data_IF_688626430781
#
_entry.id   IF_688626430781
#
_cell.length_a   1.000
_cell.length_b   1.000
_cell.length_c   1.000
_cell.angle_alpha   90.00
_cell.angle_beta   90.00
_cell.angle_gamma   90.00
#
_symmetry.space_group_name_H-M   'P 1'
#
loop_
_entity.id
_entity.type
_entity.pdbx_description
1 polymer ?
#
# COMPACT_ATOMS: atom_id res chain seq x y z
N UNK A 1 -11.36 -1.86 -22.82
CA UNK A 1 -11.26 -1.27 -21.37
C UNK A 1 -10.20 -0.81 -20.85
N UNK A 2 -10.21 0.31 -20.33
CA UNK A 2 -9.13 1.24 -20.41
C UNK A 2 -8.76 0.68 -18.55
N UNK A 3 -7.05 0.92 -18.59
CA UNK A 3 -6.34 0.67 -17.78
C UNK A 3 -6.90 1.50 -16.41
N UNK A 4 -7.25 1.52 -15.45
CA UNK A 4 -7.38 2.25 -14.40
C UNK A 4 -5.94 2.51 -13.66
N UNK A 5 -4.90 3.83 -13.93
CA UNK A 5 -3.94 4.04 -13.45
C UNK A 5 -4.40 5.38 -12.65
N UNK A 6 -4.36 5.70 -11.53
CA UNK A 6 -4.72 6.35 -10.45
C UNK A 6 -3.57 7.57 -11.13
N UNK A 7 -3.12 8.07 -10.24
CA UNK A 7 -1.39 8.85 -10.99
C UNK A 7 -0.12 8.11 -11.16
N UNK A 8 0.67 8.87 -11.68
CA UNK A 8 2.00 8.26 -11.84
C UNK A 8 2.90 8.93 -10.93
N UNK A 9 3.63 7.57 -10.15
CA UNK A 9 4.63 7.98 -9.27
C UNK A 9 4.34 8.58 -7.77
N UNK A 10 2.77 8.67 -7.42
CA UNK A 10 2.41 8.79 -6.36
C UNK A 10 2.57 7.70 -5.44
N UNK A 11 2.72 6.25 -5.60
CA UNK A 11 2.66 5.40 -4.51
C UNK A 11 4.02 5.04 -3.66
N UNK A 12 3.69 5.25 -2.64
CA UNK A 12 4.50 4.71 -1.35
C UNK A 12 5.13 3.41 -1.14
N UNK A 13 4.67 2.30 -2.41
CA UNK A 13 5.01 0.88 -2.10
C UNK A 13 6.08 0.66 -2.18
N UNK A 14 6.79 0.16 -1.29
CA UNK A 14 8.71 -0.45 -1.41
C UNK A 14 8.31 -1.67 -1.43
N UNK A 15 9.78 -2.15 -1.91
CA UNK A 15 9.80 -3.90 -1.90
C UNK A 15 11.40 -4.26 -1.67
N UNK A 16 12.04 -4.83 -1.01
CA UNK A 16 12.76 -5.17 -0.40
C UNK A 16 13.34 -6.64 -1.08
N UNK A 17 13.96 -6.31 -2.03
CA UNK A 17 14.44 -8.07 -2.10
C UNK A 17 15.61 -8.72 -1.82
N UNK A 18 16.62 -8.25 -0.62
CA UNK A 18 17.55 -8.91 0.03
C UNK A 18 16.12 -9.59 0.62
N UNK A 19 15.42 -9.22 1.67
CA UNK A 19 14.65 -9.99 2.36
C UNK A 19 13.50 -10.39 1.96
N UNK A 20 13.33 -10.79 0.49
CA UNK A 20 12.32 -11.84 -0.17
C UNK A 20 12.21 -12.81 0.05
N UNK A 21 11.59 -13.94 0.07
CA UNK A 21 11.89 -14.86 0.05
C UNK A 21 11.63 -16.11 -0.94
N UNK A 22 10.54 -15.19 -1.68
CA UNK A 22 10.09 -15.89 -2.75
C UNK A 22 8.48 -16.43 -3.24
N UNK A 23 8.20 -16.21 -1.56
CA UNK A 23 6.61 -16.87 -1.54
C UNK A 23 5.64 -17.16 -2.12
N UNK A 24 5.40 -15.78 -2.70
CA UNK A 24 4.17 -15.35 -3.87
C UNK A 24 3.27 -14.82 -2.97
N UNK A 25 2.96 -14.87 -2.23
CA UNK A 25 2.23 -14.31 -1.39
C UNK A 25 1.62 -12.78 -1.45
N UNK A 26 2.42 -12.25 -2.17
CA UNK A 26 2.50 -10.66 -2.47
C UNK A 26 1.36 -10.61 -3.66
N UNK A 27 1.70 -11.48 -4.74
CA UNK A 27 1.08 -11.60 -5.90
C UNK A 27 -0.39 -12.18 -5.95
N UNK A 28 -0.69 -13.04 -5.11
CA UNK A 28 -1.94 -13.96 -4.68
C UNK A 28 -2.67 -12.68 -4.02
N UNK A 29 -2.51 -12.11 -3.35
CA UNK A 29 -3.48 -10.41 -2.72
C UNK A 29 -3.56 -9.58 -2.72
N UNK A 30 -2.95 -9.55 -4.38
CA UNK A 30 -3.01 -8.04 -5.19
C UNK A 30 -4.01 -8.13 -6.23
N UNK A 31 -5.38 -7.77 -5.69
CA UNK A 31 -6.17 -7.25 -6.84
C UNK A 31 -6.05 -6.49 -8.12
N UNK A 32 -4.92 -6.08 -8.22
CA UNK A 32 -4.24 -4.95 -9.27
C UNK A 32 -3.18 -5.57 -9.95
N UNK A 33 -2.79 -6.64 -9.67
CA UNK A 33 -1.62 -7.23 -10.22
C UNK A 33 -0.24 -6.81 -10.25
N UNK A 34 0.07 -5.56 -9.23
CA UNK A 34 1.02 -4.99 -9.24
C UNK A 34 2.41 -5.83 -8.73
N UNK A 35 2.55 -7.27 -8.92
CA UNK A 35 3.86 -8.00 -8.33
C UNK A 35 3.83 -8.96 -9.60
N UNK A 36 5.10 -9.40 -9.94
CA UNK A 36 5.59 -10.38 -10.99
C UNK A 36 6.74 -11.32 -9.91
N UNK A 37 6.61 -12.33 -10.48
CA UNK A 37 7.74 -13.61 -10.06
C UNK A 37 8.65 -13.73 -10.87
N UNK A 38 10.02 -13.36 -10.64
CA UNK A 38 11.09 -13.76 -11.80
C UNK A 38 12.36 -13.51 -10.68
N UNK A 39 12.97 -14.84 -11.22
CA UNK A 39 14.54 -15.12 -10.65
C UNK A 39 13.68 -15.79 -9.18
N UNK A 40 12.89 -16.27 -8.83
CA UNK A 40 12.39 -16.73 -7.47
C UNK A 40 12.21 -15.83 -6.81
N UNK A 41 12.18 -14.41 -6.93
CA UNK A 41 11.92 -12.66 -6.34
C UNK A 41 10.52 -12.71 -6.52
N UNK A 42 9.91 -11.62 -5.79
CA UNK A 42 9.14 -10.53 -6.48
C UNK A 42 9.56 -9.40 -6.99
N UNK A 43 8.96 -8.85 -7.74
CA UNK A 43 9.46 -8.20 -8.87
C UNK A 43 8.10 -6.58 -8.88
N UNK A 44 8.37 -5.60 -8.81
CA UNK A 44 7.06 -4.79 -8.92
C UNK A 44 7.08 -3.98 -10.72
N UNK A 45 5.82 -4.67 -11.18
CA UNK A 45 5.89 -4.60 -12.87
C UNK A 45 4.61 -3.37 -13.08
N UNK A 46 3.54 -2.80 -11.97
CA UNK A 46 2.49 -1.66 -12.34
C UNK A 46 2.58 -0.84 -11.35
N UNK A 47 3.70 -0.32 -10.95
CA UNK A 47 3.58 0.10 -9.40
C UNK A 47 2.37 1.10 -9.44
N UNK A 48 1.94 1.94 -10.40
CA UNK A 48 1.25 3.27 -10.92
C UNK A 48 -0.49 2.40 -10.85
N UNK A 49 -0.80 1.36 -10.44
CA UNK A 49 -2.04 0.44 -10.37
C UNK A 49 -2.15 -0.40 -8.88
N UNK A 50 -1.01 0.42 -7.74
CA UNK A 50 -1.16 -0.11 -6.60
C UNK A 50 -2.52 0.99 -5.69
N UNK A 51 -3.23 0.57 -5.50
CA UNK A 51 -4.57 1.41 -4.55
C UNK A 51 -3.84 1.33 -3.07
N UNK A 52 -2.80 0.97 -3.06
CA UNK A 52 -1.82 1.15 -1.42
C UNK A 52 -2.89 0.46 -0.02
N UNK A 53 -3.27 -0.71 -0.19
CA UNK A 53 -4.57 -1.05 0.27
C UNK A 53 -3.76 -2.25 1.42
N UNK A 54 -2.82 -2.28 2.11
CA UNK A 54 -1.72 -3.05 2.79
C UNK A 54 -1.28 -4.07 2.74
N UNK A 55 -2.42 -4.60 1.70
CA UNK A 55 -2.78 -6.55 1.60
C UNK A 55 -1.43 -7.16 1.52
N UNK A 56 -0.67 -6.84 0.38
CA UNK A 56 0.75 -7.72 0.52
C UNK A 56 1.65 -7.18 1.70
N UNK A 57 1.90 -6.44 2.11
CA UNK A 57 2.57 -6.20 3.15
C UNK A 57 2.44 -7.05 4.48
N UNK A 58 1.37 -6.90 5.21
CA UNK A 58 0.15 -7.94 5.84
C UNK A 58 0.50 -8.96 5.68
N UNK A 59 0.43 -9.91 4.32
CA UNK A 59 1.02 -11.16 3.93
C UNK A 59 2.34 -11.66 4.07
N UNK A 60 3.27 -10.53 4.31
CA UNK A 60 4.59 -10.82 3.75
C UNK A 60 5.50 -11.49 4.60
N UNK A 61 5.54 -12.75 5.04
CA UNK A 61 6.18 -13.40 6.45
C UNK A 61 7.66 -12.94 6.47
N UNK A 62 8.25 -12.40 5.64
CA UNK A 62 9.67 -11.91 5.81
C UNK A 62 10.09 -10.18 5.91
N UNK A 63 8.56 -9.78 5.87
CA UNK A 63 8.56 -8.37 6.28
C UNK A 63 9.71 -7.67 4.85
N UNK A 64 9.21 -7.84 3.93
CA UNK A 64 9.91 -7.26 2.71
C UNK A 64 9.29 -6.63 1.64
N UNK A 65 8.08 -6.08 2.46
CA UNK A 65 6.89 -5.32 1.59
C UNK A 65 6.26 -3.99 2.63
N UNK A 66 7.00 -3.23 2.10
CA UNK A 66 6.06 -1.40 3.61
C UNK A 66 5.34 -0.60 1.69
N UNK A 67 4.06 -0.22 2.29
CA UNK A 67 3.32 0.74 1.57
C UNK A 67 2.67 1.13 2.74
N UNK A 68 2.38 3.07 2.60
CA UNK A 68 1.89 3.29 3.37
C UNK A 68 0.37 3.49 3.75
N UNK A 69 -0.09 2.29 3.73
CA UNK A 69 -1.74 2.27 3.58
C UNK A 69 -3.14 3.03 4.33
N UNK A 70 -3.95 3.40 3.64
CA UNK A 70 -4.94 3.93 3.84
C UNK A 70 -5.33 5.33 2.95
N UNK A 71 -6.60 6.43 3.21
CA UNK A 71 -6.33 6.93 2.17
C UNK A 71 -6.24 8.04 2.42
N UNK A 72 -5.28 8.75 3.59
CA UNK A 72 -4.67 9.45 3.56
C UNK A 72 -6.09 10.67 4.60
N UNK A 73 -5.67 11.59 4.16
CA UNK A 73 -6.31 13.04 4.80
C UNK A 73 -7.91 12.43 4.61
N UNK A 74 -8.79 11.95 4.10
CA UNK A 74 -9.70 11.25 4.02
C UNK A 74 -10.01 10.67 5.10
N UNK A 75 -9.30 9.64 5.72
CA UNK A 75 -9.15 9.32 7.02
C UNK A 75 -9.98 10.15 8.19
N UNK A 76 -9.14 11.27 7.91
CA UNK A 76 -9.73 12.74 9.37
C UNK A 76 -10.95 12.74 9.16
N UNK A 77 -11.48 13.20 8.01
CA UNK A 77 -12.85 13.61 7.43
C UNK A 77 -13.73 12.88 8.22
N UNK A 78 -13.28 11.85 7.81
CA UNK A 78 -14.57 10.32 8.26
C UNK A 78 -14.80 10.21 9.33
N UNK A 79 -13.54 9.99 10.32
CA UNK A 79 -13.43 10.05 11.43
C UNK A 79 -14.13 11.24 12.35
N UNK A 80 -13.80 12.27 12.05
CA UNK A 80 -14.81 13.54 12.20
C UNK A 80 -16.13 13.30 12.36
N UNK A 81 -16.31 12.85 11.13
CA UNK A 81 -17.90 12.62 10.70
C UNK A 81 -18.77 11.63 11.74
N UNK A 82 -17.60 10.38 12.31
CA UNK A 82 -18.18 9.44 12.72
C UNK A 82 -18.05 10.12 14.43
N UNK A 83 -17.22 10.20 14.60
CA UNK A 83 -17.28 11.23 16.17
C UNK A 83 -17.66 12.69 16.51
N UNK A 84 -18.83 13.46 15.39
CA UNK A 84 -18.98 14.40 15.83
C UNK A 84 -18.33 15.61 16.04
N UNK A 85 -17.10 15.48 16.13
CA UNK A 85 -15.73 16.34 16.17
C UNK A 85 -15.42 16.97 14.87
N UNK A 86 -14.80 17.87 15.05
CA UNK A 86 -14.01 18.22 13.74
C UNK A 86 -12.96 17.70 13.26
N UNK A 87 -12.83 17.66 12.22
CA UNK A 87 -11.80 16.58 11.22
C UNK A 87 -9.98 17.00 11.69
N UNK A 88 -10.12 16.26 12.44
CA UNK A 88 -8.30 16.33 13.91
C UNK A 88 -7.41 15.64 12.61
N UNK A 89 -6.36 15.56 12.97
CA UNK A 89 -5.37 15.09 12.80
C UNK A 89 -4.77 14.97 13.42
N UNK A 90 -5.13 14.72 15.16
CA UNK A 90 -5.13 14.87 16.22
C UNK A 90 -4.76 13.09 16.41
N UNK A 91 -4.04 12.32 15.73
CA UNK A 91 -2.97 11.91 16.88
C UNK A 91 -2.29 12.77 17.62
N UNK A 92 -2.81 13.72 18.73
CA UNK A 92 -1.19 14.13 19.45
C UNK A 92 -0.15 13.08 19.79
N UNK A 93 0.29 13.16 19.30
CA UNK A 93 1.35 14.14 18.41
C UNK A 93 2.18 13.61 17.00
N UNK A 94 1.81 13.22 15.91
CA UNK A 94 2.87 13.35 14.40
C UNK A 94 1.45 13.32 13.58
N UNK A 95 0.93 13.83 12.79
CA UNK A 95 0.08 13.36 11.50
C UNK A 95 0.96 14.52 10.04
N UNK A 96 1.62 15.33 10.72
CA UNK A 96 2.07 16.18 9.34
C UNK A 96 3.69 16.23 9.74
N UNK A 97 3.89 15.17 9.73
CA UNK A 97 5.60 14.93 9.21
C UNK A 97 5.69 13.45 8.03
#
# INVERSE_FOLDING_TARGET
MGRLQYLKNVVTLKLDVAKCTGCQRCAEVCPHGVFAIENKKARLIDLDSCMECGACQNNCPADAISVGAGVGCAQAVINGFLRRTGPDCDCSGTCCD
#
